data_IF_218102888186
#
_entry.id   IF_218102888186
#
_cell.length_a   1.000
_cell.length_b   1.000
_cell.length_c   1.000
_cell.angle_alpha   90.00
_cell.angle_beta   90.00
_cell.angle_gamma   90.00
#
_symmetry.space_group_name_H-M   'P 1'
#
loop_
_entity.id
_entity.type
_entity.pdbx_description
1 polymer ?
#
# COMPACT_ATOMS: atom_id res chain seq x y z
N UNK A 1 9.02 1.46 -12.70
CA UNK A 1 8.49 2.25 -11.88
C UNK A 1 9.00 3.17 -10.92
N UNK A 2 7.98 4.30 -11.32
CA UNK A 2 9.21 5.50 -10.15
C UNK A 2 8.66 5.24 -8.44
N UNK A 3 9.45 5.11 -7.98
CA UNK A 3 9.40 5.34 -6.38
C UNK A 3 8.79 6.15 -6.02
N UNK A 4 7.84 6.34 -4.66
CA UNK A 4 6.67 7.34 -4.66
C UNK A 4 7.78 8.26 -3.90
N UNK A 5 7.67 9.51 -4.95
CA UNK A 5 8.64 10.64 -4.28
C UNK A 5 8.21 11.72 -5.02
N UNK A 6 6.86 11.98 -4.84
CA UNK A 6 6.21 13.27 -5.30
C UNK A 6 4.66 12.96 -4.16
N UNK A 7 4.44 14.15 -3.78
CA UNK A 7 2.96 14.28 -2.74
C UNK A 7 1.97 13.62 -3.63
N UNK A 8 1.25 12.24 -3.36
CA UNK A 8 0.46 11.84 -4.84
C UNK A 8 -0.86 12.80 -4.40
N UNK A 9 -1.26 12.83 -5.66
CA UNK A 9 -2.82 13.27 -5.64
C UNK A 9 -3.57 11.89 -5.53
N UNK A 10 -4.59 12.20 -4.64
CA UNK A 10 -5.82 10.74 -4.40
C UNK A 10 -7.30 11.69 -5.20
N UNK A 11 -7.80 11.04 -6.35
CA UNK A 11 -9.35 11.57 -6.54
C UNK A 11 -9.09 13.46 -6.75
N UNK A 12 -8.06 13.72 -6.79
CA UNK A 12 -7.97 14.90 -7.48
C UNK A 12 -7.66 15.87 -5.93
N UNK A 13 -7.25 15.24 -5.41
CA UNK A 13 -6.63 16.04 -3.73
C UNK A 13 -5.17 15.44 -3.42
N UNK A 14 -4.99 17.15 -2.63
CA UNK A 14 -3.50 16.47 -2.45
C UNK A 14 -3.54 15.71 -1.09
N UNK A 15 -2.89 14.49 -1.02
CA UNK A 15 -2.80 13.67 0.22
C UNK A 15 -1.21 13.89 0.84
N UNK A 16 -1.22 14.18 2.29
CA UNK A 16 -0.09 14.14 2.95
C UNK A 16 0.48 12.95 3.84
N UNK A 17 -0.45 12.06 4.02
CA UNK A 17 -0.45 10.79 4.74
C UNK A 17 -0.12 9.16 3.60
N UNK A 18 1.04 8.27 3.63
CA UNK A 18 1.09 7.36 3.27
C UNK A 18 1.44 6.53 4.57
N UNK A 19 1.40 5.34 3.89
CA UNK A 19 1.50 4.52 4.83
C UNK A 19 1.74 2.60 4.23
N UNK A 20 2.08 2.14 4.25
CA UNK A 20 2.87 0.58 4.12
C UNK A 20 1.94 -0.75 5.05
N UNK A 21 1.30 -1.11 4.11
CA UNK A 21 0.27 -2.45 5.16
C UNK A 21 0.48 -3.78 4.68
N UNK A 22 1.11 -4.22 5.60
CA UNK A 22 1.52 -5.34 5.30
C UNK A 22 0.27 -6.55 5.53
N UNK A 23 -0.01 -7.32 4.75
CA UNK A 23 -1.08 -8.34 4.83
C UNK A 23 -0.55 -9.56 4.94
N UNK A 24 -0.88 -10.38 5.73
CA UNK A 24 -0.93 -12.16 6.11
C UNK A 24 -1.71 -12.24 5.74
N UNK A 25 -2.24 -13.48 4.60
CA UNK A 25 -3.45 -14.52 5.08
C UNK A 25 -3.35 -15.91 4.23
N UNK A 26 -4.05 -16.38 4.07
CA UNK A 26 -4.54 -17.69 3.95
C UNK A 26 -4.28 -17.94 1.94
N UNK A 27 -3.92 -18.89 1.54
CA UNK A 27 -3.63 -19.04 0.12
C UNK A 27 -4.58 -18.95 -0.29
N UNK A 28 -6.03 -19.50 0.02
CA UNK A 28 -7.05 -19.35 -0.58
C UNK A 28 -7.65 -17.68 -0.56
N UNK A 29 -7.74 -16.88 0.09
CA UNK A 29 -7.94 -15.75 0.31
C UNK A 29 -7.20 -14.57 -0.64
N UNK A 30 -6.09 -15.24 -1.33
CA UNK A 30 -5.26 -14.52 -2.15
C UNK A 30 -5.79 -13.74 -3.61
N UNK A 31 -6.98 -14.18 -3.81
CA UNK A 31 -7.79 -13.82 -5.13
C UNK A 31 -8.72 -12.54 -4.72
N UNK A 32 -9.22 -12.61 -3.68
CA UNK A 32 -10.17 -12.33 -2.96
C UNK A 32 -9.03 -10.64 -2.92
N UNK A 33 -8.54 -10.89 -2.13
CA UNK A 33 -7.17 -9.63 -1.58
C UNK A 33 -7.20 -8.89 -2.78
N UNK A 34 -6.62 -9.49 -3.99
CA UNK A 34 -5.94 -8.32 -5.22
C UNK A 34 -7.35 -8.03 -5.49
N UNK A 35 -8.28 -8.56 -5.17
CA UNK A 35 -9.94 -7.25 -6.12
C UNK A 35 -10.55 -6.30 -4.97
N UNK A 36 -10.28 -6.49 -4.12
CA UNK A 36 -10.22 -5.59 -2.72
C UNK A 36 -9.16 -4.51 -3.23
N UNK A 37 -7.86 -4.64 -3.18
CA UNK A 37 -7.17 -3.82 -3.31
C UNK A 37 -7.30 -2.90 -4.56
N UNK A 38 -7.89 -3.76 -5.80
CA UNK A 38 -8.04 -2.80 -6.99
C UNK A 38 -9.50 -1.79 -6.74
N UNK A 39 -10.41 -2.16 -5.41
CA UNK A 39 -11.60 -1.46 -5.33
C UNK A 39 -10.84 -0.53 -4.57
N UNK A 40 -9.78 0.05 -4.23
CA UNK A 40 -9.40 0.78 -3.08
C UNK A 40 -8.77 1.92 -3.60
N UNK A 41 -9.24 3.10 -3.73
CA UNK A 41 -8.81 4.13 -4.38
C UNK A 41 -7.44 4.28 -3.82
N UNK A 42 -7.25 4.05 -2.25
CA UNK A 42 -6.19 4.54 -1.60
C UNK A 42 -4.65 3.58 -2.04
N UNK A 43 -5.28 2.69 -2.05
CA UNK A 43 -4.39 1.39 -2.67
C UNK A 43 -3.25 2.19 -3.78
N UNK A 44 -1.98 2.16 -3.96
CA UNK A 44 -1.01 2.77 -5.10
C UNK A 44 -0.44 1.89 -6.04
N UNK A 45 -0.12 1.00 -4.72
CA UNK A 45 0.94 -0.50 -5.21
C UNK A 45 0.33 -1.31 -4.59
N UNK A 46 0.86 -2.56 -5.15
CA UNK A 46 0.62 -3.87 -3.81
C UNK A 46 1.82 -4.57 -4.62
N UNK A 47 2.82 -5.20 -3.77
CA UNK A 47 3.62 -5.83 -4.46
C UNK A 47 3.06 -7.72 -3.28
N UNK A 48 3.43 -8.68 -4.00
CA UNK A 48 3.31 -10.08 -3.83
C UNK A 48 4.77 -10.30 -3.19
N UNK A 49 4.93 -11.08 -2.17
CA UNK A 49 6.35 -11.21 -1.62
C UNK A 49 6.45 -12.29 -0.94
N UNK A 50 7.09 -13.13 -0.79
CA UNK A 50 8.07 -14.56 -0.10
C UNK A 50 8.26 -13.80 1.41
N UNK A 51 8.11 -14.88 2.46
CA UNK A 51 7.92 -14.91 3.62
C UNK A 51 6.94 -15.10 3.85
N UNK A 52 6.69 -14.24 5.40
CA UNK A 52 5.21 -14.63 6.50
C UNK A 52 4.24 -13.91 5.43
N UNK A 53 4.68 -12.48 5.20
CA UNK A 53 3.73 -11.93 4.79
C UNK A 53 3.36 -12.03 3.12
N UNK A 54 2.25 -11.91 2.97
CA UNK A 54 1.71 -12.23 0.99
C UNK A 54 1.56 -10.80 0.78
N UNK A 55 1.58 -9.91 1.20
CA UNK A 55 1.22 -8.45 0.44
C UNK A 55 1.99 -7.50 1.01
N UNK A 56 2.63 -6.36 0.41
CA UNK A 56 3.20 -5.42 0.69
C UNK A 56 1.90 -4.17 0.00
N UNK A 57 1.57 -3.36 0.24
CA UNK A 57 0.68 -2.54 -0.15
C UNK A 57 1.38 -0.84 0.29
N UNK A 58 1.13 -0.18 -0.74
CA UNK A 58 1.85 1.07 -0.32
C UNK A 58 0.35 1.71 -0.83
N UNK A 59 -0.15 3.12 0.05
CA UNK A 59 -1.42 3.70 0.50
C UNK A 59 -1.03 5.04 0.52
N UNK A 60 -2.29 5.47 0.36
CA UNK A 60 -1.95 7.26 0.08
C UNK A 60 -3.20 7.96 0.90
N UNK A 61 -3.54 8.65 1.94
CA UNK A 61 -4.62 8.85 2.83
C UNK A 61 -5.07 10.87 2.65
N UNK A 62 -5.95 11.27 2.46
CA UNK A 62 -6.39 12.34 2.52
C UNK A 62 -6.30 12.80 4.01
N UNK A 63 -6.44 11.57 5.09
CA UNK A 63 -6.63 12.18 6.24
C UNK A 63 -6.64 10.72 7.07
N UNK A 64 -6.20 11.14 8.46
CA UNK A 64 -6.30 9.43 9.04
C UNK A 64 -7.60 8.74 8.97
N UNK A 65 -8.57 8.94 9.16
CA UNK A 65 -9.50 8.73 9.25
C UNK A 65 -9.62 7.44 8.02
N UNK A 66 -9.65 7.49 7.09
CA UNK A 66 -9.07 6.89 5.78
C UNK A 66 -8.41 5.42 6.37
N UNK A 67 -6.97 6.17 6.61
CA UNK A 67 -6.66 4.83 6.78
C UNK A 67 -6.76 3.59 8.01
N UNK A 68 -7.82 4.08 8.62
CA UNK A 68 -8.61 3.56 9.68
C UNK A 68 -9.49 2.72 8.83
N UNK A 69 -10.30 2.76 7.96
CA UNK A 69 -11.04 2.44 6.83
C UNK A 69 -10.44 1.33 6.19
N UNK A 70 -9.35 1.76 5.45
CA UNK A 70 -8.69 1.09 4.93
C UNK A 70 -7.94 -0.57 5.76
N UNK A 71 -7.77 -0.37 6.57
CA UNK A 71 -7.03 -1.03 7.48
C UNK A 71 -8.02 -2.16 7.55
N UNK A 72 -9.17 -1.65 8.42
CA UNK A 72 -10.15 -2.52 8.73
C UNK A 72 -10.94 -3.09 7.58
N UNK A 73 -10.69 -2.95 6.45
CA UNK A 73 -11.22 -3.39 5.62
C UNK A 73 -10.04 -4.77 5.07
N UNK A 74 -9.09 -4.32 5.44
CA UNK A 74 -7.75 -5.35 4.78
C UNK A 74 -7.94 -6.57 5.87
N UNK A 75 -8.41 -5.97 7.35
CA UNK A 75 -8.34 -7.26 7.79
C UNK A 75 -9.66 -8.06 8.15
N UNK A 76 -10.62 -8.01 7.51
CA UNK A 76 -11.47 -9.05 7.41
C UNK A 76 -10.90 -10.52 7.11
N UNK A 77 -10.21 -10.77 5.80
CA UNK A 77 -9.83 -12.17 5.75
C UNK A 77 -8.40 -12.39 6.58
N UNK A 78 -7.47 -11.81 7.41
CA UNK A 78 -6.09 -12.05 7.44
C UNK A 78 -5.47 -11.03 8.77
N UNK A 79 -4.35 -11.24 8.69
CA UNK A 79 -3.80 -9.96 9.71
C UNK A 79 -2.88 -8.88 8.97
N UNK A 80 -3.14 -7.73 9.58
CA UNK A 80 -2.76 -6.43 8.90
C UNK A 80 -1.68 -5.52 10.10
N UNK A 81 -0.89 -5.34 9.40
CA UNK A 81 0.12 -5.11 10.06
C UNK A 81 0.67 -3.23 9.10
N UNK A 82 0.22 -1.92 9.61
CA UNK A 82 0.17 -0.39 9.35
C UNK A 82 1.63 -0.01 9.66
N UNK A 83 2.00 0.59 8.95
CA UNK A 83 2.83 1.63 9.12
C UNK A 83 2.69 2.82 8.50
N UNK A 84 3.13 3.88 9.26
CA UNK A 84 2.91 5.46 8.48
C UNK A 84 4.25 5.62 8.26
N UNK A 85 4.06 6.25 6.92
CA UNK A 85 5.42 6.48 6.37
C UNK A 85 5.92 8.02 7.35
N UNK A 86 6.75 8.52 8.06
CA UNK A 86 7.23 9.53 8.53
C UNK A 86 8.35 10.62 7.84
N UNK A 87 8.94 9.96 6.45
CA UNK A 87 9.45 10.54 5.56
C UNK A 87 9.92 9.90 4.78
N UNK A 88 10.97 10.35 3.32
CA UNK A 88 10.98 9.34 2.48
C UNK A 88 12.36 10.28 1.95
N UNK A 89 13.77 9.80 2.40
CA UNK A 89 14.73 10.72 2.96
C UNK A 89 15.63 10.35 1.69
N UNK A 90 15.16 8.82 0.37
CA UNK A 90 16.33 8.71 -0.44
C UNK A 90 14.91 7.99 -1.24
N UNK A 91 15.12 9.26 -2.55
CA UNK A 91 13.61 8.33 -3.14
C UNK A 91 14.65 8.76 -4.62
N UNK A 92 15.15 7.91 -5.15
CA UNK A 92 15.52 7.56 -6.55
C UNK A 92 14.69 6.73 -7.65
N UNK A 93 15.03 7.42 -8.86
CA UNK A 93 13.84 6.65 -9.87
C UNK A 93 14.64 5.47 -10.01
N UNK A 94 13.91 4.56 -9.94
CA UNK A 94 14.94 2.85 -10.72
C UNK A 94 15.59 2.85 -12.09
N UNK A 95 16.73 3.11 -11.86
CA UNK A 95 17.88 2.41 -12.73
C UNK A 95 17.51 1.24 -13.28
N UNK A 96 17.50 1.06 -14.97
CA UNK A 96 17.75 -0.56 -15.28
C UNK A 96 19.12 -0.54 -15.61
N UNK A 97 19.69 -1.42 -14.98
CA UNK A 97 20.59 -1.60 -15.07
C UNK A 97 21.68 -2.67 -16.27
N UNK A 98 21.56 -2.69 -16.94
CA UNK A 98 21.27 -3.33 -17.88
C UNK A 98 22.98 -3.05 -18.23
N UNK A 99 23.05 -4.12 -18.38
CA UNK A 99 24.40 -4.08 -18.59
C UNK A 99 24.55 -4.79 -19.02
#
# INVERSE_FOLDING_TARGET
MPAVRAVPVLLGQAVDLQAVVRVRTAHEHIARYVQLFQSLPEVLQVLRVTGEDCFVVYCAFAVPHDLERVADTLAKFGSVTTALVLSNPVAKPLSVMRD
#
